data_IF_545355562560
#
_entry.id   IF_545355562560
#
_cell.length_a   1.000
_cell.length_b   1.000
_cell.length_c   1.000
_cell.angle_alpha   90.00
_cell.angle_beta   90.00
_cell.angle_gamma   90.00
#
_symmetry.space_group_name_H-M   'P 1'
#
loop_
_entity.id
_entity.type
_entity.pdbx_description
1 polymer ?
#
# COMPACT_ATOMS: atom_id res chain seq x y z
N UNK A 1 -8.72 6.98 23.95
CA UNK A 1 -7.81 6.60 22.10
C UNK A 1 -8.54 7.34 21.63
N UNK A 2 -9.63 6.69 20.96
CA UNK A 2 -10.45 7.25 19.86
C UNK A 2 -11.33 8.66 20.19
N UNK A 3 -11.58 8.95 21.69
CA UNK A 3 -11.77 10.58 22.50
C UNK A 3 -10.94 11.21 21.98
N UNK A 4 -10.01 10.97 22.43
CA UNK A 4 -8.80 12.12 22.31
C UNK A 4 -8.09 12.25 20.86
N UNK A 5 -8.45 11.81 19.97
CA UNK A 5 -8.30 12.22 18.31
C UNK A 5 -9.61 12.49 17.79
N UNK A 6 -10.63 12.21 18.22
CA UNK A 6 -11.45 12.98 18.03
C UNK A 6 -12.09 14.69 18.77
N UNK A 7 -11.20 14.94 19.82
CA UNK A 7 -11.11 15.76 20.59
C UNK A 7 -9.74 17.29 19.77
N UNK A 8 -8.95 16.01 19.30
CA UNK A 8 -7.95 16.91 18.41
C UNK A 8 -8.67 17.40 16.83
N UNK A 9 -9.75 16.76 16.74
CA UNK A 9 -10.25 16.86 15.28
C UNK A 9 -10.22 16.08 14.58
N UNK A 10 -9.61 14.88 14.54
CA UNK A 10 -9.35 13.44 13.73
C UNK A 10 -10.51 12.76 13.59
N UNK A 11 -10.72 12.47 12.17
CA UNK A 11 -12.03 11.45 11.98
C UNK A 11 -11.66 10.56 11.16
N UNK A 12 -11.47 9.22 12.30
CA UNK A 12 -10.97 7.78 12.39
C UNK A 12 -11.62 7.18 11.25
N UNK A 13 -13.09 7.23 10.80
CA UNK A 13 -13.94 7.00 9.62
C UNK A 13 -13.34 7.42 8.68
N UNK A 14 -13.21 8.69 8.37
CA UNK A 14 -12.88 9.31 7.15
C UNK A 14 -11.55 8.67 6.47
N UNK A 15 -10.45 8.37 7.72
CA UNK A 15 -9.28 7.63 7.52
C UNK A 15 -9.46 6.50 6.79
N UNK A 16 -10.02 5.58 7.59
CA UNK A 16 -10.07 4.38 6.80
C UNK A 16 -10.98 4.74 4.96
N UNK A 17 -11.87 5.27 5.43
CA UNK A 17 -12.60 4.98 3.87
C UNK A 17 -11.10 5.52 3.05
N UNK A 18 -10.38 6.65 3.20
CA UNK A 18 -9.33 7.19 2.21
C UNK A 18 -8.75 5.86 2.13
N UNK A 19 -7.97 5.26 3.08
CA UNK A 19 -7.03 3.91 3.18
C UNK A 19 -7.90 3.44 2.09
N UNK A 20 -9.47 2.52 2.10
CA UNK A 20 -9.85 2.20 1.82
C UNK A 20 -10.42 2.26 -0.58
N UNK A 21 -10.52 3.39 -0.27
CA UNK A 21 -10.23 4.03 -1.44
C UNK A 21 -8.66 4.07 -2.33
N UNK A 22 -7.98 3.90 -1.63
CA UNK A 22 -6.27 4.21 -2.33
C UNK A 22 -5.83 2.88 -2.45
N UNK A 23 -6.21 1.88 -1.88
CA UNK A 23 -6.15 0.25 -1.75
C UNK A 23 -6.69 -0.02 -3.16
N UNK A 24 -8.20 0.30 -3.39
CA UNK A 24 -8.73 -0.10 -4.96
C UNK A 24 -8.12 0.21 -5.70
N UNK A 25 -7.64 2.11 -5.89
CA UNK A 25 -6.79 1.83 -7.01
C UNK A 25 -5.66 1.55 -7.19
N UNK A 26 -5.00 1.10 -6.02
CA UNK A 26 -3.29 0.30 -6.21
C UNK A 26 -3.50 -1.31 -6.14
N UNK A 27 -4.33 -2.12 -6.00
CA UNK A 27 -5.01 -3.15 -6.33
C UNK A 27 -4.88 -3.33 -7.40
N UNK A 28 -5.40 -2.37 -8.29
CA UNK A 28 -5.34 -2.66 -9.76
C UNK A 28 -4.23 -2.33 -10.94
N UNK A 29 -2.99 -2.18 -10.01
CA UNK A 29 -1.83 -2.01 -10.78
C UNK A 29 -0.69 -3.48 -10.38
N UNK A 30 -1.90 -4.46 -10.05
CA UNK A 30 -0.71 -5.50 -9.26
C UNK A 30 -0.52 -5.84 -10.44
N UNK A 31 0.85 -6.99 -10.58
CA UNK A 31 1.69 -7.50 -11.20
C UNK A 31 2.05 -9.12 -10.56
N UNK A 32 2.38 -10.26 -11.03
CA UNK A 32 2.54 -10.99 -10.60
C UNK A 32 3.86 -11.49 -9.61
N UNK A 33 4.77 -10.38 -9.86
CA UNK A 33 6.17 -9.77 -9.77
C UNK A 33 5.86 -9.04 -7.73
N UNK A 34 4.62 -8.36 -8.27
CA UNK A 34 4.55 -7.41 -6.49
C UNK A 34 4.42 -8.48 -5.67
N UNK A 35 4.97 -8.72 -5.00
CA UNK A 35 4.68 -9.66 -3.28
C UNK A 35 4.15 -8.51 -2.11
N UNK A 36 2.82 -8.77 -1.72
CA UNK A 36 2.60 -7.96 -0.62
C UNK A 36 1.66 -7.25 -1.41
N UNK A 37 1.26 -6.12 -0.54
CA UNK A 37 0.43 -4.64 -0.61
C UNK A 37 0.23 -3.76 0.20
N UNK A 38 -0.57 -2.80 0.19
CA UNK A 38 -0.76 -1.63 0.79
C UNK A 38 -0.72 -1.56 2.14
N UNK A 39 -1.30 -2.69 2.87
CA UNK A 39 -1.73 -2.47 4.19
C UNK A 39 -0.47 -2.38 5.39
N UNK A 40 0.58 -2.11 4.71
CA UNK A 40 1.95 -1.57 6.08
C UNK A 40 3.14 -1.43 5.48
N UNK A 41 3.26 -0.38 4.87
CA UNK A 41 4.55 0.33 4.92
C UNK A 41 5.36 -0.25 3.45
N UNK A 42 5.23 -1.38 2.99
CA UNK A 42 5.82 -1.22 1.54
C UNK A 42 5.47 -2.73 0.84
N UNK A 43 5.70 -2.73 -0.11
CA UNK A 43 5.28 -4.30 -0.87
C UNK A 43 7.30 -4.47 -1.85
N UNK A 44 7.56 -5.36 -2.37
CA UNK A 44 8.67 -6.16 -2.52
C UNK A 44 8.20 -6.49 -4.38
N UNK A 45 9.25 -6.65 -4.88
CA UNK A 45 9.09 -6.87 -6.10
C UNK A 45 10.25 -7.83 -6.55
N UNK A 46 9.83 -9.07 -7.17
CA UNK A 46 10.83 -10.60 -7.02
C UNK A 46 11.13 -10.10 -8.81
N UNK A 47 12.41 -9.86 -9.10
CA UNK A 47 13.43 -9.73 -10.03
C UNK A 47 13.29 -10.99 -10.52
N UNK A 48 13.53 -12.23 -10.47
CA UNK A 48 14.03 -13.59 -10.79
C UNK A 48 13.95 -13.93 -12.15
N UNK A 49 12.35 -13.22 -12.25
CA UNK A 49 11.64 -13.71 -13.63
C UNK A 49 12.45 -12.84 -15.01
N UNK A 50 13.18 -11.73 -14.48
CA UNK A 50 13.47 -10.84 -15.65
C UNK A 50 14.62 -10.96 -16.10
N UNK A 51 14.78 -11.87 -17.10
CA UNK A 51 16.47 -12.55 -17.60
C UNK A 51 17.80 -11.40 -18.01
N UNK A 52 17.92 -10.75 -17.27
CA UNK A 52 18.90 -10.15 -17.24
C UNK A 52 20.27 -10.14 -16.85
N UNK A 53 21.40 -9.67 -18.08
CA UNK A 53 22.70 -9.90 -18.10
C UNK A 53 23.25 -9.03 -16.97
N UNK A 54 23.40 -7.70 -16.66
CA UNK A 54 23.55 -7.00 -15.81
C UNK A 54 23.05 -5.51 -15.51
N UNK A 55 21.82 -6.22 -14.81
CA UNK A 55 20.80 -5.12 -14.33
C UNK A 55 21.51 -4.42 -13.43
N UNK A 56 21.15 -2.60 -13.48
CA UNK A 56 21.17 -2.01 -12.53
C UNK A 56 19.84 -1.23 -11.78
N UNK A 57 19.79 -0.89 -10.55
CA UNK A 57 18.30 -0.52 -10.00
C UNK A 57 18.84 1.13 -9.70
#
# INVERSE_FOLDING_TARGET
MAESYKKAGVDIEAGYEAVKRMSSHVERTMRKEVLGGLGGFGATFDLSQLNMKAPVL
#
